data_IF_797721096931
#
_entry.id   IF_797721096931
#
_cell.length_a   1.000
_cell.length_b   1.000
_cell.length_c   1.000
_cell.angle_alpha   90.00
_cell.angle_beta   90.00
_cell.angle_gamma   90.00
#
_symmetry.space_group_name_H-M   'P 1'
#
loop_
_entity.id
_entity.type
_entity.pdbx_description
1 polymer ?
#
# COMPACT_ATOMS: atom_id res chain seq x y z
N UNK A 1 0.42 -0.91 -11.78
CA UNK A 1 -0.53 -1.19 -12.12
C UNK A 1 -1.34 -0.99 -12.98
N UNK A 2 -1.95 -2.23 -13.50
CA UNK A 2 -2.49 -2.14 -14.45
C UNK A 2 -4.21 -1.19 -14.45
N UNK A 3 -4.73 -1.63 -15.21
CA UNK A 3 -6.71 -0.70 -15.28
C UNK A 3 -7.19 -1.54 -14.66
N UNK A 4 -7.48 -2.90 -14.32
CA UNK A 4 -8.15 -3.55 -13.82
C UNK A 4 -7.99 -3.18 -11.84
N UNK A 5 -6.58 -2.91 -11.45
CA UNK A 5 -6.29 -2.88 -10.26
C UNK A 5 -6.40 -1.43 -9.96
N UNK A 6 -5.93 -0.73 -10.72
CA UNK A 6 -6.49 0.71 -10.43
C UNK A 6 -7.88 0.98 -10.50
N UNK A 7 -9.22 0.24 -10.87
CA UNK A 7 -9.91 0.00 -10.77
C UNK A 7 -10.64 -0.14 -9.39
N UNK A 8 -9.99 -1.37 -9.43
CA UNK A 8 -10.15 -1.81 -7.69
C UNK A 8 -10.13 -1.25 -6.76
N UNK A 9 -8.78 -0.33 -6.73
CA UNK A 9 -7.55 0.14 -5.98
C UNK A 9 -8.77 1.41 -5.73
N UNK A 10 -9.38 2.08 -6.94
CA UNK A 10 -10.49 3.13 -7.07
C UNK A 10 -11.97 3.14 -6.41
N UNK A 11 -12.17 1.84 -6.40
CA UNK A 11 -13.61 1.58 -5.52
C UNK A 11 -13.58 1.33 -4.41
N UNK A 12 -12.56 0.97 -3.95
CA UNK A 12 -11.49 0.35 -2.64
C UNK A 12 -11.66 1.95 -1.40
N UNK A 13 -11.26 2.99 -2.16
CA UNK A 13 -10.42 4.10 -1.71
C UNK A 13 -10.58 5.01 -0.36
N UNK A 14 -11.66 4.41 0.01
CA UNK A 14 -12.71 4.77 1.32
C UNK A 14 -12.58 3.55 2.07
N UNK A 15 -12.10 2.33 2.22
CA UNK A 15 -12.41 1.35 2.95
C UNK A 15 -10.94 1.10 3.75
N UNK A 16 -10.45 0.07 4.02
CA UNK A 16 -9.33 -0.64 4.52
C UNK A 16 -8.10 -0.83 3.32
N UNK A 17 -6.98 -0.97 3.44
CA UNK A 17 -5.45 -1.16 2.53
C UNK A 17 -4.63 -1.95 3.14
N UNK A 18 -4.79 -3.06 2.97
CA UNK A 18 -3.53 -3.60 3.71
C UNK A 18 -2.28 -3.44 2.75
N UNK A 19 -1.17 -3.49 3.73
CA UNK A 19 0.19 -3.36 3.41
C UNK A 19 1.03 -4.55 3.75
N UNK A 20 1.43 -5.57 3.19
CA UNK A 20 2.16 -6.22 3.87
C UNK A 20 3.60 -6.72 3.29
N UNK A 21 4.61 -6.86 4.28
CA UNK A 21 5.81 -7.00 3.27
C UNK A 21 6.59 -8.11 3.76
N UNK A 22 7.59 -8.89 2.72
CA UNK A 22 7.94 -10.00 2.88
C UNK A 22 9.49 -9.78 4.22
N UNK A 23 9.18 -10.89 5.06
CA UNK A 23 10.19 -10.85 6.08
C UNK A 23 11.79 -11.66 5.21
N UNK A 24 12.22 -10.04 5.04
CA UNK A 24 13.89 -10.27 4.23
C UNK A 24 13.54 -9.52 2.77
N UNK A 25 15.33 -9.42 2.52
CA UNK A 25 15.80 -8.74 1.49
C UNK A 25 16.27 -9.89 0.71
N UNK A 26 16.12 -9.69 -0.76
CA UNK A 26 17.05 -10.04 -1.70
C UNK A 26 18.68 -10.04 -1.75
N UNK A 27 19.34 -10.78 -2.46
CA UNK A 27 21.14 -10.39 -2.41
C UNK A 27 21.55 -9.21 -2.70
N UNK A 28 19.92 -8.34 -3.37
CA UNK A 28 20.29 -7.17 -3.76
C UNK A 28 20.23 -5.62 -2.80
N UNK A 29 19.34 -6.57 -1.65
CA UNK A 29 18.89 -5.64 -0.13
C UNK A 29 17.25 -4.92 -0.73
N UNK A 30 16.92 -5.40 -1.62
CA UNK A 30 15.63 -5.15 -1.94
C UNK A 30 14.69 -5.76 -1.23
N UNK A 31 13.30 -5.36 -0.36
CA UNK A 31 12.35 -5.59 -0.05
C UNK A 31 11.30 -5.62 -0.94
N UNK A 32 10.26 -6.08 -0.70
CA UNK A 32 8.98 -6.70 -1.19
C UNK A 32 7.13 -6.29 -0.44
N UNK A 33 6.88 -5.63 -0.94
CA UNK A 33 5.62 -4.93 -0.32
C UNK A 33 4.22 -5.45 -1.27
N UNK A 34 3.59 -5.97 -0.89
CA UNK A 34 1.97 -6.52 -1.36
C UNK A 34 0.59 -5.31 -0.67
N UNK A 35 0.39 -4.61 -1.91
CA UNK A 35 -0.66 -3.77 -1.45
C UNK A 35 -2.04 -4.37 -2.12
N UNK A 36 -3.20 -4.54 -1.00
CA UNK A 36 -4.16 -5.45 -1.02
C UNK A 36 -5.24 -4.72 -0.54
N UNK A 37 -6.72 -4.52 -1.46
CA UNK A 37 -7.61 -3.87 -0.93
C UNK A 37 -8.48 -5.00 -0.86
N UNK A 38 -9.59 -4.71 -0.11
CA UNK A 38 -11.01 -5.62 -0.25
C UNK A 38 -12.30 -5.42 -0.72
N UNK A 39 -12.64 -5.94 -1.79
CA UNK A 39 -13.88 -6.12 -2.08
C UNK A 39 -14.97 -5.87 -1.46
N UNK A 40 -16.38 -5.73 -1.39
CA UNK A 40 -17.39 -5.59 -0.78
C UNK A 40 -17.67 -7.10 -0.56
N UNK A 41 -17.28 -8.55 -0.92
CA UNK A 41 -17.64 -9.30 -0.07
C UNK A 41 -16.38 -9.96 0.75
N UNK A 42 -15.37 -9.06 1.17
CA UNK A 42 -14.44 -8.95 2.20
C UNK A 42 -13.36 -10.05 1.56
N UNK A 43 -13.24 -10.44 0.34
CA UNK A 43 -12.34 -11.06 -0.67
C UNK A 43 -11.48 -9.90 -0.80
N UNK A 44 -9.65 -10.24 -0.54
CA UNK A 44 -8.54 -9.48 -0.82
C UNK A 44 -8.19 -9.49 -2.82
N UNK A 45 -7.95 -8.42 -2.90
CA UNK A 45 -7.34 -7.96 -4.13
C UNK A 45 -6.02 -7.56 -4.31
N UNK A 46 -4.94 -8.40 -4.88
CA UNK A 46 -3.93 -7.47 -4.49
C UNK A 46 -3.79 -6.13 -6.17
N UNK A 47 -3.82 -5.10 -5.68
CA UNK A 47 -3.91 -4.02 -6.31
C UNK A 47 -2.14 -3.51 -6.79
N UNK A 48 -1.39 -4.02 -6.17
CA UNK A 48 0.27 -3.70 -6.24
C UNK A 48 1.56 -4.35 -5.80
N UNK A 49 1.91 -5.09 -6.33
CA UNK A 49 3.90 -5.33 -5.98
C UNK A 49 4.67 -4.01 -6.12
N UNK A 50 5.41 -4.12 -5.26
CA UNK A 50 6.70 -2.91 -4.77
C UNK A 50 7.68 -3.52 -4.73
N UNK A 51 8.91 -3.70 -4.87
CA UNK A 51 10.27 -4.33 -4.79
C UNK A 51 11.03 -2.32 -4.58
N UNK A 52 11.53 -2.57 -3.40
CA UNK A 52 12.12 -1.40 -3.01
C UNK A 52 13.49 -1.52 -2.26
N UNK A 53 14.39 -0.57 -2.28
CA UNK A 53 15.28 -0.39 -1.11
C UNK A 53 15.06 0.72 -0.10
N UNK A 54 13.78 1.39 -0.10
CA UNK A 54 13.57 1.73 0.98
C UNK A 54 11.87 1.53 1.20
N UNK A 55 11.24 0.87 1.99
CA UNK A 55 10.42 -0.22 2.84
C UNK A 55 9.03 0.63 2.45
N UNK A 56 9.14 2.14 2.64
CA UNK A 56 7.65 2.40 2.98
C UNK A 56 7.11 3.70 1.98
N UNK A 57 7.68 4.27 1.47
CA UNK A 57 7.64 5.55 1.09
C UNK A 57 7.38 5.47 -0.23
N UNK A 58 8.17 4.37 -1.34
CA UNK A 58 7.98 4.14 -2.23
C UNK A 58 6.63 3.52 -2.87
N UNK A 59 6.05 3.03 -1.68
CA UNK A 59 4.72 2.58 -2.01
C UNK A 59 3.55 3.29 -1.89
N UNK A 60 3.73 4.09 -0.41
CA UNK A 60 2.97 4.82 -0.75
C UNK A 60 2.83 6.19 -1.41
N UNK A 61 4.15 6.67 -1.97
CA UNK A 61 4.35 7.20 -3.43
C UNK A 61 3.35 6.83 -4.54
N UNK A 62 3.51 5.74 -5.31
CA UNK A 62 3.15 4.75 -5.90
C UNK A 62 1.60 4.99 -5.94
N UNK A 63 0.84 4.30 -4.20
CA UNK A 63 -0.48 4.78 -4.20
C UNK A 63 -1.08 6.09 -4.00
N UNK A 64 -0.56 7.27 -3.54
CA UNK A 64 -1.28 8.63 -3.61
C UNK A 64 -1.20 9.11 -4.97
N UNK A 65 -0.04 8.55 -6.02
CA UNK A 65 -0.21 8.88 -7.67
C UNK A 65 -1.46 8.48 -7.87
N UNK A 66 -2.35 7.21 -7.75
CA UNK A 66 -3.18 6.53 -8.45
C UNK A 66 -4.42 6.78 -7.74
N UNK A 67 -4.46 7.25 -6.41
CA UNK A 67 -5.83 7.16 -5.70
C UNK A 67 -5.75 8.44 -4.73
N UNK A 68 -6.79 8.87 -4.31
CA UNK A 68 -6.75 9.27 -3.12
C UNK A 68 -6.93 8.39 -1.90
N UNK A 69 -6.22 8.02 -1.22
CA UNK A 69 -6.83 7.03 -0.46
C UNK A 69 -7.02 7.96 1.15
N UNK A 70 -8.36 8.16 1.14
CA UNK A 70 -8.79 8.35 2.59
C UNK A 70 -9.47 7.15 3.83
N UNK A 71 -8.67 5.82 3.58
CA UNK A 71 -8.75 4.60 4.02
C UNK A 71 -7.91 4.64 5.44
N UNK A 72 -8.40 3.39 6.09
CA UNK A 72 -7.45 2.93 7.29
C UNK A 72 -6.38 2.17 6.21
N UNK A 73 -4.97 2.31 6.73
CA UNK A 73 -4.10 1.52 6.52
C UNK A 73 -4.22 0.56 7.59
N UNK A 74 -3.73 -0.83 7.21
CA UNK A 74 -3.93 -2.20 8.30
C UNK A 74 -2.36 -2.85 8.01
N UNK A 75 -1.48 -2.71 9.00
CA UNK A 75 -0.09 -3.25 8.40
C UNK A 75 0.72 -3.87 9.35
N UNK A 76 0.82 -5.13 9.63
CA UNK A 76 2.17 -5.85 10.48
C UNK A 76 2.95 -5.09 11.80
N UNK A 77 3.72 -3.68 11.43
CA UNK A 77 4.60 -2.99 12.22
C UNK A 77 4.22 -1.67 11.93
N UNK A 78 3.90 -1.38 13.31
CA UNK A 78 3.37 -0.03 13.78
C UNK A 78 4.09 1.25 13.33
N UNK A 79 5.13 1.32 13.87
CA UNK A 79 6.07 2.90 13.88
C UNK A 79 5.95 3.58 12.83
N UNK A 80 7.27 2.57 11.87
CA UNK A 80 7.46 3.22 10.54
C UNK A 80 6.54 3.60 9.54
N UNK A 81 5.38 2.82 9.79
CA UNK A 81 4.23 2.78 9.02
C UNK A 81 3.30 3.80 9.41
N UNK A 82 3.11 4.48 10.38
CA UNK A 82 2.44 5.48 11.04
C UNK A 82 3.19 6.51 10.50
N UNK A 83 4.61 6.60 10.90
CA UNK A 83 5.35 8.18 10.50
C UNK A 83 5.21 8.15 8.92
N UNK A 84 5.53 6.99 7.92
CA UNK A 84 5.25 6.95 6.17
C UNK A 84 3.94 7.62 6.06
N UNK A 85 2.77 7.30 6.68
CA UNK A 85 1.49 7.64 6.13
C UNK A 85 1.17 9.00 6.72
N UNK A 86 1.77 9.28 7.65
CA UNK A 86 1.78 10.79 8.67
C UNK A 86 2.26 11.97 7.37
N UNK A 87 3.71 11.42 6.72
CA UNK A 87 4.52 12.06 5.73
C UNK A 87 3.81 11.99 4.53
N UNK A 88 2.93 11.10 4.25
CA UNK A 88 2.87 11.14 3.16
C UNK A 88 1.28 11.37 2.79
N UNK A 89 0.23 11.20 3.49
CA UNK A 89 -1.23 11.39 3.58
C UNK A 89 -1.66 12.65 4.14
N UNK A 90 -1.06 12.91 5.14
CA UNK A 90 -1.70 14.02 5.91
C UNK A 90 -1.88 15.57 4.91
N UNK A 91 -3.67 15.58 5.17
CA UNK A 91 -4.10 16.78 4.67
C UNK A 91 -3.15 18.38 5.67
N UNK A 92 -2.55 18.70 4.81
CA UNK A 92 -2.40 20.61 5.09
C UNK A 92 -4.12 21.31 4.95
#
# INVERSE_FOLDING_TARGET
MNSSQKEMLMSCEDDVIYLDFTHGVNSYLFDSATVLVLDDKVEGFPVAFIVSHRHYRAAFKAIKKEATVNSYIMTGHTEFFCNAWKNGFRRT
#
